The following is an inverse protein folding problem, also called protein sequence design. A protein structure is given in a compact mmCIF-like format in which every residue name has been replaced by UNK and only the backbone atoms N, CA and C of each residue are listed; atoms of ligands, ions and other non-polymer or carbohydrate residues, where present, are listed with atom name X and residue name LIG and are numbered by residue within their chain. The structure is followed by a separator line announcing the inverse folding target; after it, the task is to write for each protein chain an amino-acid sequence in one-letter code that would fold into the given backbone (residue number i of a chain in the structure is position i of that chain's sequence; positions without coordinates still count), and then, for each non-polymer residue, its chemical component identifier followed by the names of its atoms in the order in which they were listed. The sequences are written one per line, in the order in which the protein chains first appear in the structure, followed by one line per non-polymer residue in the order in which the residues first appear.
data_IF_330430456762
#
_entry.id   IF_330430456762
#
_cell.length_a   1.000
_cell.length_b   1.000
_cell.length_c   1.000
_cell.angle_alpha   90.00
_cell.angle_beta   90.00
_cell.angle_gamma   90.00
#
_symmetry.space_group_name_H-M   'P 1'
#
loop_
_entity.id
_entity.type
_entity.pdbx_description
1 polymer ?
#
# COMPACT_ATOMS: atom_id res chain seq x y z
N UNK A 1 9.98 -0.68 -21.47
CA UNK A 1 9.09 -1.88 -22.24
C UNK A 1 10.05 -3.16 -22.09
N UNK A 2 11.23 -3.12 -23.01
CA UNK A 2 11.62 -4.30 -23.04
C UNK A 2 12.25 -5.23 -21.61
N UNK A 3 12.43 -4.52 -20.88
CA UNK A 3 12.45 -5.20 -19.58
C UNK A 3 11.08 -5.79 -19.31
N UNK A 4 9.99 -5.37 -19.00
CA UNK A 4 8.87 -6.06 -18.87
C UNK A 4 8.44 -7.26 -19.69
N UNK A 5 8.80 -6.98 -21.00
CA UNK A 5 8.42 -7.47 -22.07
C UNK A 5 9.92 -9.20 -21.92
N UNK A 6 10.55 -8.70 -21.37
CA UNK A 6 11.59 -10.00 -21.52
C UNK A 6 11.41 -10.87 -19.94
N UNK A 7 10.62 -10.35 -19.46
CA UNK A 7 9.86 -10.94 -18.01
C UNK A 7 8.81 -11.62 -18.54
N UNK A 8 7.96 -11.11 -19.21
CA UNK A 8 6.70 -11.98 -19.63
C UNK A 8 7.18 -13.10 -20.68
N UNK A 9 8.33 -13.25 -21.20
CA UNK A 9 9.00 -13.91 -22.24
C UNK A 9 9.34 -15.08 -21.22
N UNK A 10 9.93 -14.83 -20.67
CA UNK A 10 10.69 -15.32 -19.45
C UNK A 10 10.46 -16.48 -18.74
N UNK A 11 8.68 -15.98 -18.37
CA UNK A 11 8.16 -16.79 -17.39
C UNK A 11 6.98 -17.25 -18.32
N UNK A 12 7.09 -17.06 -19.48
CA UNK A 12 6.03 -17.60 -20.31
C UNK A 12 4.77 -17.02 -20.00
N UNK A 13 4.21 -15.56 -19.61
CA UNK A 13 2.93 -14.95 -18.53
C UNK A 13 2.30 -14.27 -20.07
N UNK A 14 1.27 -14.05 -19.50
CA UNK A 14 0.28 -13.31 -20.29
C UNK A 14 0.14 -11.96 -20.06
N UNK A 15 0.20 -11.56 -18.91
CA UNK A 15 -0.03 -10.04 -18.21
C UNK A 15 1.45 -9.76 -17.20
N UNK A 16 1.75 -8.91 -17.17
CA UNK A 16 2.81 -8.68 -16.61
C UNK A 16 2.21 -7.22 -15.54
N UNK A 17 2.60 -6.76 -13.94
CA UNK A 17 2.38 -5.48 -13.79
C UNK A 17 3.74 -5.76 -12.42
N UNK A 18 4.22 -4.65 -11.45
CA UNK A 18 5.04 -4.36 -11.09
C UNK A 18 5.06 -3.22 -10.54
N UNK A 19 6.22 -2.82 -8.99
CA UNK A 19 6.26 -1.95 -8.29
C UNK A 19 7.42 -1.03 -9.38
N UNK A 20 7.06 0.18 -9.46
CA UNK A 20 7.71 1.27 -10.13
C UNK A 20 8.65 1.76 -8.94
N UNK A 21 9.47 2.41 -9.73
CA UNK A 21 10.40 3.29 -8.52
C UNK A 21 9.28 4.90 -8.14
N UNK A 22 8.66 5.00 -7.18
CA UNK A 22 8.58 6.05 -6.79
C UNK A 22 8.97 7.71 -6.37
N UNK A 23 9.00 8.27 -7.11
CA UNK A 23 9.55 9.68 -6.62
C UNK A 23 8.64 10.34 -5.59
N UNK A 24 9.58 10.65 -4.48
CA UNK A 24 8.90 11.20 -3.57
C UNK A 24 9.39 12.66 -3.34
N UNK A 25 8.98 13.56 -3.70
CA UNK A 25 9.57 15.09 -3.54
C UNK A 25 9.11 16.14 -2.24
N UNK A 26 7.79 16.15 -1.58
CA UNK A 26 7.24 16.83 -0.64
C UNK A 26 7.25 15.92 0.72
N UNK A 27 7.32 16.14 2.13
CA UNK A 27 6.78 15.71 3.17
C UNK A 27 5.91 14.88 3.05
N UNK A 28 4.78 14.92 2.41
CA UNK A 28 3.62 15.14 2.55
C UNK A 28 3.84 13.44 1.89
N UNK A 29 4.15 13.46 0.66
CA UNK A 29 4.43 12.44 0.20
C UNK A 29 5.15 11.13 0.46
N UNK A 30 6.28 11.59 1.46
CA UNK A 30 7.42 10.36 2.16
C UNK A 30 6.28 9.66 3.14
N UNK A 31 5.45 10.36 4.06
CA UNK A 31 4.39 9.79 4.84
C UNK A 31 3.48 9.27 4.03
N UNK A 32 2.97 9.58 3.09
CA UNK A 32 1.74 8.97 2.42
C UNK A 32 1.69 7.58 1.51
N UNK A 33 2.44 7.79 0.24
CA UNK A 33 3.08 6.68 -0.69
C UNK A 33 3.50 5.95 -0.30
N UNK A 34 4.47 5.26 0.92
CA UNK A 34 4.94 4.21 1.32
C UNK A 34 4.31 3.04 1.93
N UNK A 35 2.95 3.91 2.34
CA UNK A 35 1.72 3.45 3.05
C UNK A 35 1.01 2.09 1.79
N UNK A 36 1.57 2.96 0.52
CA UNK A 36 0.83 1.92 -0.35
C UNK A 36 1.77 0.09 -0.48
N UNK A 37 2.79 0.50 -0.28
CA UNK A 37 3.69 -0.40 -0.96
C UNK A 37 3.72 -1.90 0.92
N UNK A 38 3.43 -0.90 2.04
CA UNK A 38 2.78 -1.63 3.02
C UNK A 38 1.85 -2.87 3.02
N UNK A 39 0.46 -1.77 2.61
CA UNK A 39 -0.58 -2.46 2.15
C UNK A 39 -0.88 -3.49 1.16
N UNK A 40 -0.01 -3.11 0.27
CA UNK A 40 0.33 -4.16 -1.09
C UNK A 40 0.82 -5.32 -0.50
N UNK A 41 1.84 -4.79 0.09
CA UNK A 41 2.97 -6.18 0.28
C UNK A 41 2.62 -7.01 1.65
N UNK A 42 1.85 -6.58 2.35
CA UNK A 42 1.23 -7.02 3.35
C UNK A 42 0.07 -8.03 3.29
N UNK A 43 -0.62 -7.24 2.16
CA UNK A 43 -2.17 -7.91 2.55
C UNK A 43 -2.40 -8.84 0.85
N UNK A 44 -1.82 -8.29 -0.06
CA UNK A 44 -1.47 -9.45 -1.04
C UNK A 44 -0.66 -9.82 -1.29
N UNK A 45 -0.77 -11.35 -1.33
CA UNK A 45 0.10 -12.55 -1.35
C UNK A 45 0.80 -12.48 -2.59
N UNK A 46 1.64 -11.49 -2.86
CA UNK A 46 2.72 -11.15 -3.77
C UNK A 46 3.19 -12.38 -4.98
N UNK A 47 4.00 -13.10 -3.73
CA UNK A 47 4.75 -14.37 -4.07
C UNK A 47 3.55 -15.64 -4.53
N UNK A 48 2.23 -15.33 -4.50
CA UNK A 48 1.66 -16.26 -4.51
C UNK A 48 1.20 -16.41 -5.67
N UNK A 49 0.84 -15.26 -6.25
CA UNK A 49 0.31 -14.70 -7.55
C UNK A 49 1.33 -15.42 -8.90
N UNK A 50 2.47 -15.81 -8.41
CA UNK A 50 3.25 -16.31 -9.30
C UNK A 50 3.52 -18.09 -9.37
N UNK A 51 3.37 -18.51 -8.73
CA UNK A 51 2.60 -19.68 -8.31
C UNK A 51 1.23 -20.90 -7.89
N UNK A 52 0.52 -20.06 -8.05
CA UNK A 52 -0.80 -20.44 -7.98
C UNK A 52 -1.35 -19.66 -9.09
N UNK A 53 -2.75 -20.70 -9.67
CA UNK A 53 -3.86 -20.00 -10.58
C UNK A 53 -4.92 -19.61 -9.57
N UNK A 54 -4.83 -19.44 -8.49
CA UNK A 54 -6.00 -19.13 -7.97
C UNK A 54 -6.23 -17.50 -8.35
N UNK A 55 -7.40 -16.87 -8.95
CA UNK A 55 -7.79 -15.86 -8.97
C UNK A 55 -7.78 -14.89 -7.98
N UNK A 56 -7.92 -14.65 -6.96
CA UNK A 56 -7.70 -14.29 -5.45
C UNK A 56 -6.29 -13.51 -5.18
N UNK A 57 -5.52 -14.76 -5.60
CA UNK A 57 -3.91 -13.89 -5.62
C UNK A 57 -3.80 -13.13 -6.77
N UNK A 58 -4.17 -13.05 -7.88
CA UNK A 58 -4.07 -12.26 -8.64
C UNK A 58 -3.86 -10.77 -8.28
N UNK A 59 -2.47 -10.03 -8.71
CA UNK A 59 -2.45 -8.58 -8.42
C UNK A 59 -1.68 -7.73 -9.34
N UNK A 60 -2.50 -6.73 -9.38
CA UNK A 60 -1.33 -5.42 -10.84
C UNK A 60 -1.63 -3.83 -10.06
N UNK A 61 -0.69 -3.40 -10.64
CA UNK A 61 -1.25 -2.11 -10.05
C UNK A 61 -0.82 -1.10 -11.17
N UNK A 62 -1.79 -0.40 -11.60
CA UNK A 62 -2.28 0.37 -12.76
C UNK A 62 -1.48 1.16 -13.43
N UNK A 63 -0.31 1.40 -12.61
CA UNK A 63 1.17 2.72 -13.08
C UNK A 63 1.85 1.81 -14.05
N UNK A 64 1.85 0.63 -14.12
CA UNK A 64 2.76 -0.24 -14.97
C UNK A 64 2.56 -1.57 -15.26
N UNK A 65 1.52 -1.89 -16.22
CA UNK A 65 1.29 -2.78 -16.55
C UNK A 65 1.03 -3.41 -18.22
N UNK A 66 2.08 -4.71 -18.66
CA UNK A 66 1.78 -5.25 -19.85
C UNK A 66 1.13 -6.34 -19.82
N UNK A 67 0.56 -6.55 -21.49
CA UNK A 67 -0.28 -7.32 -21.24
C UNK A 67 -0.52 -8.35 -23.10
N UNK A 68 -0.62 -9.05 -22.99
CA UNK A 68 -0.81 -9.56 -24.29
C UNK A 68 -2.52 -9.38 -24.92
N UNK A 69 -2.00 -8.47 -26.28
CA UNK A 69 -3.19 -7.71 -26.95
C UNK A 69 -4.74 -8.98 -26.78
N UNK A 70 -4.25 -9.92 -27.74
CA UNK A 70 -5.10 -11.16 -27.81
C UNK A 70 -5.69 -11.70 -26.52
N UNK A 71 -5.02 -11.79 -25.23
CA UNK A 71 -5.70 -11.96 -23.70
C UNK A 71 -6.20 -10.83 -23.35
N UNK A 72 -5.90 -9.74 -23.45
CA UNK A 72 -7.06 -8.23 -23.02
C UNK A 72 -8.23 -8.39 -23.88
N UNK A 73 -8.29 -8.60 -25.01
CA UNK A 73 -9.20 -8.93 -25.94
C UNK A 73 -10.07 -10.05 -25.71
N UNK A 74 -10.14 -11.17 -25.58
CA UNK A 74 -10.23 -12.05 -24.83
C UNK A 74 -10.57 -11.93 -24.01
N UNK A 75 -10.65 -11.27 -22.61
CA UNK A 75 -11.05 -11.19 -20.90
C UNK A 75 -12.11 -10.31 -21.80
N UNK A 76 -12.39 -9.44 -22.32
CA UNK A 76 -13.18 -8.39 -22.83
C UNK A 76 -12.74 -6.77 -22.22
N UNK A 77 -11.50 -7.05 -22.33
CA UNK A 77 -10.90 -5.64 -21.94
C UNK A 77 -11.78 -4.82 -20.20
N UNK A 78 -11.36 -3.25 -20.69
CA UNK A 78 -11.82 -2.46 -19.49
C UNK A 78 -13.20 -2.62 -19.78
N UNK A 79 -13.87 -2.59 -20.30
CA UNK A 79 -15.24 -2.86 -20.45
C UNK A 79 -16.03 -3.21 -19.50
N UNK A 80 -15.18 -4.63 -19.87
CA UNK A 80 -15.93 -5.64 -18.50
C UNK A 80 -15.75 -5.80 -17.00
N UNK A 81 -15.07 -4.41 -16.98
CA UNK A 81 -14.58 -4.09 -15.29
C UNK A 81 -14.66 -2.52 -14.89
N UNK A 82 -15.61 -1.75 -16.37
CA UNK A 82 -15.49 -0.71 -16.05
C UNK A 82 -16.05 0.24 -14.89
N UNK A 83 -17.15 -0.72 -13.86
CA UNK A 83 -18.14 -0.05 -12.89
C UNK A 83 -17.31 -0.45 -12.20
N UNK A 84 -16.48 -0.92 -11.94
CA UNK A 84 -15.46 -1.61 -10.29
C UNK A 84 -14.28 -0.38 -10.41
N UNK A 85 -14.08 -0.70 -8.47
CA UNK A 85 -12.96 0.31 -8.18
C UNK A 85 -11.93 -0.55 -7.88
N UNK A 86 -10.39 -0.05 -7.83
CA UNK A 86 -9.08 -1.03 -7.94
C UNK A 86 -9.53 -1.72 -9.89
N UNK A 87 -9.96 -0.97 -11.04
CA UNK A 87 -9.88 -2.00 -12.27
C UNK A 87 -8.55 -2.43 -12.39
N UNK A 88 -7.00 -2.24 -11.98
CA UNK A 88 -6.02 -3.05 -12.48
C UNK A 88 -6.09 -4.13 -11.46
N UNK A 89 -6.13 -4.39 -10.30
CA UNK A 89 -6.35 -5.30 -9.62
C UNK A 89 -7.95 -6.63 -9.85
N UNK A 90 -9.06 -5.77 -10.73
CA UNK A 90 -9.63 -6.46 -10.91
C UNK A 90 -9.76 -7.13 -12.58
N UNK A 91 -9.06 -6.52 -12.96
CA UNK A 91 -8.47 -6.88 -14.43
C UNK A 91 -7.24 -8.27 -14.49
N UNK A 92 -6.65 -8.04 -13.36
CA UNK A 92 -5.62 -8.95 -13.26
C UNK A 92 -6.69 -10.32 -12.79
N UNK A 93 -7.25 -9.81 -11.56
CA UNK A 93 -8.35 -11.67 -11.33
C UNK A 93 -9.19 -12.15 -12.56
N UNK A 94 -9.49 -11.28 -13.67
CA UNK A 94 -10.27 -11.65 -14.68
C UNK A 94 -9.26 -12.15 -15.42
N UNK A 95 -8.51 -11.88 -16.05
CA UNK A 95 -7.11 -12.52 -16.97
C UNK A 95 -7.05 -13.84 -16.53
N UNK A 96 -6.32 -14.06 -14.90
CA UNK A 96 -5.67 -15.39 -14.34
C UNK A 96 -7.44 -16.47 -13.85
N UNK A 97 -8.77 -15.56 -14.12
CA UNK A 97 -10.03 -16.74 -14.14
C UNK A 97 -10.34 -17.15 -15.82
N UNK A 98 -9.41 -16.79 -16.70
CA UNK A 98 -9.74 -17.41 -17.97
C UNK A 98 -8.41 -18.36 -18.27
N UNK A 99 -7.93 -18.16 -17.06
CA UNK A 99 -6.71 -19.58 -17.16
C UNK A 99 -5.49 -19.21 -17.71
N UNK A 100 -5.10 -17.75 -17.70
CA UNK A 100 -3.87 -16.65 -18.44
C UNK A 100 -3.03 -16.78 -17.31
N UNK A 101 -2.09 -16.71 -16.99
CA UNK A 101 -0.67 -16.57 -16.63
C UNK A 101 -0.29 -15.16 -16.38
N UNK A 102 -0.54 -14.72 -14.80
CA UNK A 102 0.01 -13.50 -14.58
C UNK A 102 1.17 -13.41 -13.67
N UNK A 103 2.32 -12.48 -13.41
CA UNK A 103 3.14 -11.84 -13.10
C UNK A 103 3.43 -10.40 -12.63
N UNK A 104 3.62 -10.94 -11.20
CA UNK A 104 4.43 -9.30 -10.72
C UNK A 104 5.58 -9.12 -10.48
N UNK A 105 6.29 -8.24 -11.04
CA UNK A 105 7.49 -8.12 -10.88
C UNK A 105 8.17 -6.89 -10.60
N UNK A 106 9.17 -6.72 -10.09
CA UNK A 106 10.01 -5.55 -9.05
C UNK A 106 10.66 -4.83 -11.42
N UNK A 107 9.89 -3.25 -10.89
CA UNK A 107 10.01 -2.74 -12.54
C UNK A 107 10.91 -1.71 -11.71
N UNK A 108 11.75 -1.31 -10.61
CA UNK A 108 11.93 0.05 -10.23
C UNK A 108 13.51 0.50 -11.35
N UNK A 109 14.04 -0.35 -12.23
CA UNK A 109 14.78 -0.03 -13.07
C UNK A 109 14.25 0.37 -14.65
N UNK A 110 13.06 0.09 -14.44
CA UNK A 110 12.29 0.23 -15.45
C UNK A 110 11.85 1.41 -16.08
N UNK A 111 11.27 2.00 -15.08
CA UNK A 111 10.17 3.36 -14.88
C UNK A 111 10.39 3.61 -13.44
N UNK A 112 9.86 4.86 -13.20
CA UNK A 112 9.95 6.32 -12.05
C UNK A 112 8.35 6.80 -11.75
N UNK A 113 7.53 6.69 -11.23
CA UNK A 113 6.60 7.61 -11.39
C UNK A 113 6.20 8.44 -9.97
N UNK A 114 6.14 9.98 -10.52
CA UNK A 114 5.41 10.58 -9.03
C UNK A 114 4.10 10.52 -9.16
N UNK A 115 3.28 9.46 -8.87
CA UNK A 115 2.34 8.84 -8.23
C UNK A 115 1.24 10.07 -8.10
N UNK A 116 1.30 10.98 -6.52
CA UNK A 116 1.02 12.37 -6.39
C UNK A 116 1.62 13.39 -5.83
N UNK A 117 0.72 14.58 -5.64
CA UNK A 117 1.52 15.56 -5.89
C UNK A 117 1.20 16.50 -4.32
N UNK A 118 2.26 15.79 -3.55
CA UNK A 118 1.66 16.77 -1.98
C UNK A 118 0.86 16.13 -1.03
N UNK A 119 0.45 16.20 0.16
CA UNK A 119 -0.01 15.39 0.63
C UNK A 119 -1.32 15.48 0.63
N UNK A 120 -2.43 16.41 0.32
CA UNK A 120 -3.74 16.33 0.00
C UNK A 120 -4.00 15.18 -1.24
N UNK A 121 -3.41 15.20 -2.48
CA UNK A 121 -3.42 14.40 -3.73
C UNK A 121 -3.37 12.95 -3.18
N UNK A 122 -2.20 12.70 -2.31
CA UNK A 122 -1.69 11.61 -2.14
C UNK A 122 -2.37 11.43 -0.94
N UNK A 123 -3.32 11.65 0.12
CA UNK A 123 -4.44 11.11 0.69
C UNK A 123 -5.37 10.99 -0.27
N UNK A 124 -5.73 11.72 -0.57
CA UNK A 124 -7.31 11.40 -1.59
C UNK A 124 -6.84 10.23 -2.86
N UNK A 125 -5.82 10.18 -2.89
CA UNK A 125 -5.62 8.57 -4.07
C UNK A 125 -5.38 7.49 -3.02
N UNK A 126 -5.47 7.39 -1.96
CA UNK A 126 -5.12 6.25 -1.34
C UNK A 126 -6.49 6.36 -0.40
N UNK A 127 -7.61 6.95 -0.10
CA UNK A 127 -8.37 6.99 0.78
C UNK A 127 -9.43 6.39 0.28
N UNK A 128 -9.74 6.18 -1.32
CA UNK A 128 -10.59 5.44 -2.20
C UNK A 128 -10.82 4.22 -1.99
N UNK A 129 -9.71 3.56 -1.44
CA UNK A 129 -9.37 2.05 -1.96
C UNK A 129 -9.51 1.73 -0.14
N UNK A 130 -9.12 2.24 0.57
CA UNK A 130 -9.01 1.48 1.95
C UNK A 130 -10.28 1.09 2.45
N UNK A 131 -11.44 1.35 2.47
CA UNK A 131 -12.27 1.29 3.30
C UNK A 131 -13.62 -0.16 1.75
N UNK A 132 -13.23 0.06 1.11
CA UNK A 132 -13.71 -0.72 0.02
C UNK A 132 -12.41 -2.05 0.21
N UNK A 133 -11.70 -2.04 0.51
CA UNK A 133 -10.50 -3.46 0.76
C UNK A 133 -10.71 -3.91 2.03
N UNK A 134 -11.58 -3.35 2.89
CA UNK A 134 -12.52 -4.44 4.05
C UNK A 134 -13.74 -4.36 3.59
N UNK A 135 -14.24 -4.52 2.35
CA UNK A 135 -15.06 -4.88 2.26
C UNK A 135 -16.63 -3.90 2.31
N UNK A 136 -16.22 -2.47 2.60
CA UNK A 136 -17.25 -1.81 2.87
C UNK A 136 -17.48 -2.03 4.93
N UNK A 137 -16.93 -2.65 5.48
CA UNK A 137 -17.81 -3.46 6.27
C UNK A 137 -17.37 -2.62 8.02
N UNK A 138 -18.32 -2.01 8.23
CA UNK A 138 -17.96 -0.57 9.82
C UNK A 138 -17.53 -1.53 10.87
N UNK A 139 -18.02 -2.53 10.74
CA UNK A 139 -17.62 -3.81 12.33
C UNK A 139 -15.91 -4.04 11.89
N UNK A 140 -15.33 -4.19 10.41
CA UNK A 140 -14.09 -4.46 10.28
C UNK A 140 -13.50 -3.11 10.60
N UNK A 141 -13.36 -1.92 10.36
CA UNK A 141 -12.73 -1.02 9.55
C UNK A 141 -12.61 -0.35 11.23
N UNK A 142 -13.60 -0.03 12.31
CA UNK A 142 -13.16 0.56 13.31
C UNK A 142 -12.38 -0.07 14.21
N UNK A 143 -12.27 -1.69 14.41
CA UNK A 143 -11.70 -1.90 14.85
C UNK A 143 -10.08 -2.22 14.58
N UNK A 144 -9.69 -2.20 13.18
CA UNK A 144 -8.88 -2.00 12.37
C UNK A 144 -8.10 -0.45 12.77
N UNK A 145 -8.73 0.43 12.74
CA UNK A 145 -8.05 1.96 13.35
C UNK A 145 -7.68 2.12 14.41
N UNK A 146 -8.80 1.22 15.58
CA UNK A 146 -8.47 0.87 16.79
C UNK A 146 -6.91 0.78 17.07
N UNK A 147 -6.90 -1.07 16.31
CA UNK A 147 -5.41 -1.64 16.63
C UNK A 147 -4.52 -0.63 15.84
N UNK A 148 -4.74 0.27 15.10
CA UNK A 148 -3.62 0.81 14.46
C UNK A 148 -3.07 2.13 15.74
N UNK A 149 -4.10 2.46 16.02
CA UNK A 149 -3.93 3.76 17.11
C UNK A 149 -3.36 3.20 18.19
N UNK A 150 -3.51 1.79 18.40
CA UNK A 150 -3.20 0.97 19.76
C UNK A 150 -1.63 0.73 19.57
N UNK A 151 -1.54 -0.12 18.50
CA UNK A 151 -0.26 -0.84 18.08
C UNK A 151 0.97 -0.31 17.44
N UNK A 152 0.79 0.70 17.20
CA UNK A 152 1.52 1.46 15.50
C UNK A 152 1.77 3.06 16.01
N UNK A 153 0.67 3.58 16.72
CA UNK A 153 0.81 4.89 16.91
C UNK A 153 1.14 5.50 17.79
N UNK A 154 0.18 4.63 19.42
CA UNK A 154 0.98 5.19 20.68
C UNK A 154 2.26 4.25 21.43
N UNK A 155 2.62 3.27 20.80
CA UNK A 155 3.76 3.04 21.01
C UNK A 155 5.05 4.09 21.32
N UNK A 156 5.42 4.62 20.28
CA UNK A 156 6.25 6.07 20.47
C UNK A 156 6.09 6.91 21.03
N UNK A 157 4.97 7.86 21.52
CA UNK A 157 4.67 8.73 22.39
C UNK A 157 5.04 8.28 23.63
N UNK A 158 3.97 7.01 23.93
CA UNK A 158 4.52 6.33 25.37
C UNK A 158 5.93 6.33 25.78
N UNK A 159 6.65 5.68 24.90
CA UNK A 159 8.02 5.09 24.70
C UNK A 159 8.65 6.55 25.01
N UNK A 160 8.69 7.68 24.25
CA UNK A 160 9.08 9.10 24.98
C UNK A 160 9.15 9.52 26.29
N UNK A 161 7.31 9.16 26.79
CA UNK A 161 6.76 9.43 27.92
C UNK A 161 7.62 9.13 28.98
N UNK A 162 7.37 7.63 29.04
CA UNK A 162 8.44 6.79 29.79
C UNK A 162 9.67 7.01 29.91
N UNK A 163 10.61 6.97 28.88
CA UNK A 163 11.90 7.17 29.20
C UNK A 163 12.26 8.72 29.53
N UNK A 164 11.74 9.55 29.58
CA UNK A 164 11.63 11.24 30.21
C UNK A 164 11.18 10.78 31.89
N UNK A 165 9.91 10.01 32.09
CA UNK A 165 9.52 10.05 33.66
C UNK A 165 10.63 8.88 33.92
N UNK A 166 11.62 7.58 33.78
CA UNK A 166 12.66 7.10 34.20
C UNK A 166 13.79 7.92 34.78
N UNK A 167 14.17 8.80 33.05
CA UNK A 167 15.40 9.71 33.89
C UNK A 167 15.02 11.33 34.85
N UNK A 168 14.18 11.27 34.71
CA UNK A 168 13.96 12.59 35.60
C UNK A 168 13.38 11.86 37.19
N UNK A 169 13.43 10.68 37.55
CA UNK A 169 13.48 10.04 38.49
C UNK A 169 14.44 9.51 39.05
N UNK A 170 15.69 9.54 37.92
CA UNK A 170 16.86 9.21 38.33
C UNK A 170 17.31 8.06 38.66
N UNK A 171 16.14 6.75 38.12
CA UNK A 171 16.10 5.27 38.01
C UNK A 171 16.45 4.77 36.85
N UNK A 172 17.26 3.56 36.69
CA UNK A 172 17.24 2.53 35.67
C UNK A 172 15.72 2.98 35.09
N UNK A 173 16.20 2.49 33.79
CA UNK A 173 15.33 2.44 32.71
C UNK A 173 14.20 0.95 33.12
N UNK A 174 12.77 1.58 33.20
CA UNK A 174 11.37 0.55 33.65
C UNK A 174 11.60 -0.51 32.43
N UNK A 175 11.50 -1.69 32.86
CA UNK A 175 10.63 -2.87 31.63
C UNK A 175 10.03 -2.57 30.62
N UNK A 176 9.07 -1.51 30.90
CA UNK A 176 8.19 -0.66 30.51
C UNK A 176 9.00 0.36 29.06
N UNK A 177 9.49 1.14 29.40
CA UNK A 177 11.02 1.56 28.31
C UNK A 177 11.36 0.65 27.75
N UNK A 178 12.23 -0.44 28.19
CA UNK A 178 12.57 -1.13 27.39
C UNK A 178 12.08 -1.92 26.45
N UNK A 179 10.57 -2.23 26.74
CA UNK A 179 9.80 -3.22 25.52
C UNK A 179 9.37 -2.16 24.41
N UNK A 180 8.88 -0.81 24.89
CA UNK A 180 8.66 0.31 23.69
C UNK A 180 9.98 0.80 23.48
N UNK A 181 10.77 0.63 23.45
CA UNK A 181 11.78 0.69 22.54
C UNK A 181 12.39 0.17 21.92
N UNK A 182 12.36 -1.23 22.11
CA UNK A 182 12.59 -2.70 21.49
C UNK A 182 11.29 -2.26 20.20
N UNK A 183 9.99 -2.40 20.45
CA UNK A 183 8.53 -2.44 20.02
C UNK A 183 9.48 -1.49 18.60
N UNK A 184 9.43 0.18 19.27
CA UNK A 184 10.12 1.09 18.08
C UNK A 184 11.07 0.88 17.41
N UNK A 185 12.44 0.07 17.91
CA UNK A 185 13.55 -0.45 16.89
C UNK A 185 13.13 -0.96 15.54
N UNK A 186 12.35 -2.20 16.06
CA UNK A 186 10.94 -2.62 15.03
C UNK A 186 10.57 -2.49 13.97
N UNK A 187 9.52 -1.57 14.15
CA UNK A 187 9.20 -0.37 13.43
C UNK A 187 10.34 -0.20 12.49
N UNK A 188 10.84 1.04 13.04
CA UNK A 188 12.20 1.13 12.42
C UNK A 188 12.71 0.03 11.46
N UNK A 189 12.87 -0.45 11.62
CA UNK A 189 13.64 -1.97 10.62
C UNK A 189 12.95 -2.53 10.16
N UNK A 190 11.32 -2.51 10.37
CA UNK A 190 10.48 -2.78 9.28
C UNK A 190 10.48 -1.78 7.63
N UNK A 191 10.26 -0.45 8.15
CA UNK A 191 10.73 0.59 7.44
C UNK A 191 11.77 0.93 7.18
N UNK A 192 13.13 0.54 7.49
CA UNK A 192 13.76 0.42 6.76
C UNK A 192 14.47 -0.48 6.01
N UNK A 193 14.43 -1.59 6.12
CA UNK A 193 13.85 -3.51 5.05
C UNK A 193 12.81 -3.00 3.84
N UNK A 194 11.69 -1.90 4.20
CA UNK A 194 10.85 -1.59 2.82
C UNK A 194 11.09 -0.94 2.22
N UNK A 195 11.89 0.21 2.87
CA UNK A 195 12.51 1.57 2.11
C UNK A 195 13.83 1.01 1.00
N UNK A 196 14.73 0.09 1.69
CA UNK A 196 15.44 -0.22 0.75
C UNK A 196 15.12 -1.15 -0.27
N UNK A 197 14.16 -1.89 -0.19
CA UNK A 197 13.44 -2.67 -0.76
C UNK A 197 12.50 -2.14 -1.85
N UNK A 198 11.99 -1.51 -1.80
CA UNK A 198 11.68 -0.21 -2.44
C UNK A 198 12.35 1.11 -3.25
N UNK A 199 13.17 0.87 -3.12
CA UNK A 199 14.14 2.25 -3.37
C UNK A 199 13.75 3.38 -2.89
N UNK A 200 12.98 3.74 -1.87
CA UNK A 200 12.66 4.84 -1.14
C UNK A 200 13.85 5.23 -0.93
N UNK A 201 12.96 7.00 -0.41
CA UNK A 201 14.66 7.80 0.98
C UNK A 201 15.00 7.23 2.11
N UNK A 202 16.01 7.11 2.26
CA UNK A 202 16.46 6.31 3.57
C UNK A 202 15.65 7.59 5.20
N UNK A 203 15.14 8.78 4.61
CA UNK A 203 14.25 9.37 5.69
C UNK A 203 13.75 8.74 6.06
N UNK A 204 12.44 8.33 5.29
CA UNK A 204 11.08 7.25 5.08
C UNK A 204 11.60 6.52 7.00
N UNK A 205 12.33 5.72 6.82
CA UNK A 205 12.05 4.82 8.31
C UNK A 205 12.20 5.77 9.52
N UNK A 206 12.83 6.93 9.38
CA UNK A 206 12.88 7.77 10.36
C UNK A 206 11.60 8.60 10.63
N UNK A 207 10.57 8.39 9.81
CA UNK A 207 8.99 9.21 9.74
C UNK A 207 8.01 7.76 10.28
N UNK A 208 8.00 6.96 10.44
CA UNK A 208 7.64 5.55 10.53
C UNK A 208 6.48 6.18 11.97
N UNK A 209 6.43 6.67 12.72
CA UNK A 209 5.25 7.67 13.73
C UNK A 209 4.39 8.32 13.14
N UNK A 210 4.78 9.14 11.94
CA UNK A 210 4.18 9.63 11.41
C UNK A 210 3.29 8.93 10.10
N UNK A 211 3.87 7.86 9.88
CA UNK A 211 3.22 7.02 8.36
C UNK A 211 2.07 6.38 9.32
N UNK A 212 2.41 5.61 10.13
CA UNK A 212 0.97 4.90 10.98
C UNK A 212 0.40 5.95 11.30
N UNK A 213 0.39 7.12 11.58
CA UNK A 213 -0.55 8.20 12.41
C UNK A 213 -1.30 8.63 11.26
N UNK A 214 -0.84 8.88 9.96
CA UNK A 214 -1.07 8.91 8.70
C UNK A 214 -2.02 8.08 7.93
N UNK A 215 -1.86 6.71 8.48
CA UNK A 215 -2.50 5.28 8.14
C UNK A 215 -4.19 5.19 8.66
N UNK A 216 -3.91 5.85 10.21
CA UNK A 216 -4.99 5.82 10.96
C UNK A 216 -5.83 7.27 10.57
N UNK A 217 -4.95 7.97 10.06
CA UNK A 217 -6.06 9.06 9.31
C UNK A 217 -7.11 8.90 8.20
N UNK A 218 -6.01 8.31 7.23
CA UNK A 218 -6.62 7.99 6.02
C UNK A 218 -7.80 6.54 6.22
N UNK A 219 -7.48 5.67 6.88
CA UNK A 219 -8.44 4.87 7.44
C UNK A 219 -9.63 5.36 8.02
N UNK A 220 -9.79 6.51 9.02
CA UNK A 220 -10.53 6.89 9.67
C UNK A 220 -11.74 8.02 8.40
N UNK A 221 -10.71 8.76 7.39
CA UNK A 221 -11.04 9.66 6.77
C UNK A 221 -11.76 8.57 5.43
N UNK A 222 -11.28 7.70 4.88
CA UNK A 222 -12.00 6.70 4.14
C UNK A 222 -13.28 6.25 4.70
N UNK A 223 -13.42 5.85 5.89
CA UNK A 223 -14.87 5.18 6.57
C UNK A 223 -15.59 6.51 6.56
N UNK A 224 -15.10 7.61 6.84
CA UNK A 224 -15.85 8.96 7.12
C UNK A 224 -16.75 9.24 5.94
N UNK A 225 -15.75 9.56 4.39
CA UNK A 225 -16.32 10.01 3.77
C UNK A 225 -17.61 8.66 2.98
N UNK A 226 -17.48 7.89 2.97
CA UNK A 226 -18.11 6.82 2.65
C UNK A 226 -19.64 6.68 3.25
N UNK A 227 -19.56 6.72 4.33
CA UNK A 227 -21.11 7.01 5.61
C UNK A 227 -21.68 8.17 4.85
N UNK A 228 -20.97 9.16 4.56
CA UNK A 228 -21.30 10.61 4.64
C UNK A 228 -21.92 10.33 3.07
N UNK A 229 -21.95 9.93 2.25
CA UNK A 229 -22.09 9.67 0.74
C UNK A 229 -21.32 11.43 0.06
N UNK A 230 -19.78 12.04 0.61
CA UNK A 230 -19.06 12.54 0.01
C UNK A 230 -18.67 12.33 -0.94
N UNK A 231 -18.51 10.91 -0.97
CA UNK A 231 -17.50 10.35 -2.28
C UNK A 231 -16.34 10.95 -2.44
N UNK A 232 -15.74 10.18 -3.60
CA UNK A 232 -13.74 10.80 -3.33
C UNK A 232 -13.77 11.63 -4.56
N UNK A 233 -13.28 12.54 -4.68
CA UNK A 233 -12.81 13.61 -5.91
C UNK A 233 -11.41 13.02 -6.23
N UNK A 234 -11.75 12.23 -7.56
CA UNK A 234 -10.62 11.99 -8.53
C UNK A 234 -10.47 12.38 -9.66
N UNK A 235 -9.66 13.21 -10.35
CA UNK A 235 -9.62 13.59 -11.86
C UNK A 235 -10.72 14.58 -12.25
N UNK A 236 -11.35 14.85 -11.29
CA UNK A 236 -12.61 16.00 -11.35
C UNK A 236 -13.97 15.33 -11.15
N UNK A 237 -13.68 14.05 -10.45
CA UNK A 237 -15.12 13.06 -10.88
C UNK A 237 -15.10 12.73 -9.23
N UNK A 238 -16.26 12.62 -8.95
CA UNK A 238 -16.97 12.10 -7.35
C UNK A 238 -17.21 10.86 -7.85
N UNK A 239 -16.28 9.76 -7.35
CA UNK A 239 -16.69 8.49 -7.14
C UNK A 239 -17.51 8.28 -5.53
N UNK A 240 -18.19 7.50 -5.87
CA UNK A 240 -18.94 6.93 -4.53
C UNK A 240 -18.45 5.69 -4.47
#
# INVERSE_FOLDING_TARGET
ISFIMTNLIAHNADMASGFIKQKLATFGEKITIPLMFMLTGFVLPLFLNRITNLKSTAVAIGQYIMIKRSVFEAAGGYEAIKDLVSEDVYLARLIKSYGYKTIFVNCYAAATCRMYEGFRASVNGIIKNIFSFFGNRTWIIIPVILAIVIFFVLPFPLFIINLVMDLVAGHALSLTTYLLGINNVLFFLVWFIISLSQRLPLSVPFLYPMLFLNLAYTAALSYYRTLTGEGYNWKGRVVH
#
